data_IF_813494177638
#
_entry.id   IF_813494177638
#
_cell.length_a   1.000
_cell.length_b   1.000
_cell.length_c   1.000
_cell.angle_alpha   90.00
_cell.angle_beta   90.00
_cell.angle_gamma   90.00
#
_symmetry.space_group_name_H-M   'P 1'
#
loop_
_entity.id
_entity.type
_entity.pdbx_description
1 polymer ?
#
# COMPACT_ATOMS: atom_id res chain seq x y z
N UNK A 1 8.82 39.37 -50.12
CA UNK A 1 8.55 38.04 -50.46
C UNK A 1 8.83 37.56 -49.32
N UNK A 2 7.67 37.42 -48.08
CA UNK A 2 7.32 36.43 -46.83
C UNK A 2 6.22 35.69 -47.09
N UNK A 3 5.50 34.64 -47.43
CA UNK A 3 4.52 34.18 -47.64
C UNK A 3 4.15 32.61 -46.58
N UNK A 4 3.23 33.43 -45.95
CA UNK A 4 2.05 32.57 -45.19
C UNK A 4 2.79 31.29 -45.05
N UNK A 5 2.19 31.26 -43.01
CA UNK A 5 0.78 30.30 -42.77
C UNK A 5 0.60 30.37 -41.25
N UNK A 6 -0.31 31.24 -40.72
CA UNK A 6 -1.00 30.69 -39.69
C UNK A 6 -2.03 29.72 -39.48
N UNK A 7 -1.66 28.73 -38.39
CA UNK A 7 -2.68 28.02 -38.44
C UNK A 7 -4.18 28.32 -37.76
N UNK A 8 -5.16 28.89 -38.41
CA UNK A 8 -6.32 29.11 -38.34
C UNK A 8 -6.91 27.66 -37.04
N UNK A 9 -7.44 28.58 -35.70
CA UNK A 9 -8.25 28.28 -35.03
C UNK A 9 -9.54 28.33 -35.71
N UNK A 10 -10.42 27.49 -35.12
CA UNK A 10 -11.92 26.98 -35.47
C UNK A 10 -12.33 25.85 -36.14
N UNK A 11 -12.89 25.10 -35.36
CA UNK A 11 -13.90 23.97 -35.48
C UNK A 11 -14.81 23.24 -34.74
N UNK A 12 -15.23 23.44 -33.79
CA UNK A 12 -16.21 22.32 -33.02
C UNK A 12 -17.36 22.05 -33.81
N UNK A 13 -17.37 20.85 -33.90
CA UNK A 13 -18.52 20.14 -34.05
C UNK A 13 -18.56 18.75 -33.79
N UNK A 14 -19.12 17.69 -33.17
CA UNK A 14 -19.52 16.49 -33.15
C UNK A 14 -18.31 15.66 -33.80
N UNK A 15 -17.81 14.95 -33.80
CA UNK A 15 -17.27 13.89 -33.44
C UNK A 15 -16.45 13.25 -32.29
N UNK A 16 -17.35 12.10 -32.21
CA UNK A 16 -16.45 10.58 -30.96
C UNK A 16 -14.84 11.18 -31.19
N UNK A 17 -14.79 11.48 -30.23
CA UNK A 17 -12.81 12.28 -29.73
C UNK A 17 -12.18 11.25 -29.15
N UNK A 18 -11.58 9.90 -29.64
CA UNK A 18 -10.29 9.54 -29.21
C UNK A 18 -8.87 10.38 -29.61
N UNK A 19 -8.96 11.72 -29.53
CA UNK A 19 -7.95 12.44 -29.16
C UNK A 19 -6.51 11.40 -29.24
N UNK A 20 -5.92 11.46 -29.97
CA UNK A 20 -4.17 11.41 -30.22
C UNK A 20 -3.81 10.55 -28.92
N UNK A 21 -3.54 9.47 -28.80
CA UNK A 21 -2.43 8.94 -28.21
C UNK A 21 -0.95 8.80 -28.08
N UNK A 22 -0.76 9.25 -29.42
CA UNK A 22 0.42 9.21 -29.79
C UNK A 22 1.23 10.51 -30.66
N UNK A 23 1.62 11.68 -29.61
CA UNK A 23 2.55 12.87 -29.84
C UNK A 23 3.76 12.43 -28.78
N UNK A 24 4.39 11.67 -29.18
CA UNK A 24 5.70 12.00 -29.06
C UNK A 24 7.24 11.87 -30.02
N UNK A 25 7.90 12.16 -30.64
CA UNK A 25 8.59 12.13 -31.88
C UNK A 25 8.98 10.65 -31.30
N UNK A 26 9.42 9.93 -30.43
CA UNK A 26 9.70 8.52 -30.11
C UNK A 26 8.84 7.68 -30.06
N UNK A 27 7.88 7.61 -30.63
CA UNK A 27 6.60 6.38 -31.20
C UNK A 27 6.19 6.15 -29.38
N UNK A 28 6.18 6.23 -28.38
CA UNK A 28 5.84 5.72 -27.53
C UNK A 28 4.62 6.72 -27.18
N UNK A 29 3.37 5.67 -26.65
CA UNK A 29 2.14 6.49 -26.18
C UNK A 29 2.38 7.46 -24.87
N UNK A 30 1.76 8.42 -24.92
CA UNK A 30 1.45 9.34 -23.67
C UNK A 30 1.27 8.72 -22.35
N UNK A 31 1.48 8.92 -21.27
CA UNK A 31 0.85 8.26 -20.25
C UNK A 31 -0.08 9.66 -19.90
N UNK A 32 -1.01 8.88 -18.68
CA UNK A 32 -1.94 10.04 -18.10
C UNK A 32 -1.39 11.32 -17.73
N UNK A 33 -0.70 11.51 -17.35
CA UNK A 33 -0.29 12.70 -16.56
C UNK A 33 0.62 13.55 -17.72
N UNK A 34 1.07 12.63 -19.13
CA UNK A 34 1.43 13.61 -20.09
C UNK A 34 0.26 14.21 -21.15
N UNK A 35 -0.78 13.54 -21.16
CA UNK A 35 -2.29 13.64 -21.66
C UNK A 35 -2.70 15.15 -21.13
N UNK A 36 -3.03 14.90 -19.53
CA UNK A 36 -3.42 15.74 -19.12
C UNK A 36 -2.44 17.58 -19.11
N UNK A 37 -1.04 17.01 -18.94
CA UNK A 37 -0.45 18.47 -18.93
C UNK A 37 -0.79 19.55 -20.56
N UNK A 38 -1.34 18.00 -21.61
CA UNK A 38 -1.06 19.04 -23.02
C UNK A 38 -2.58 19.77 -22.85
N UNK A 39 -3.93 19.05 -22.02
CA UNK A 39 -4.66 19.69 -22.31
C UNK A 39 -4.83 20.80 -21.33
N UNK A 40 -4.58 20.92 -20.22
CA UNK A 40 -4.25 22.00 -18.97
C UNK A 40 -3.27 22.78 -19.25
N UNK A 41 -1.97 22.65 -19.92
CA UNK A 41 -1.39 23.57 -20.74
C UNK A 41 -1.53 25.04 -20.41
N UNK A 42 -0.29 26.03 -19.80
CA UNK A 42 -0.39 27.01 -18.94
C UNK A 42 0.73 27.05 -18.26
N UNK A 43 1.39 28.37 -17.38
CA UNK A 43 2.12 29.16 -16.89
C UNK A 43 2.71 27.55 -15.52
N UNK A 44 1.54 27.01 -15.11
CA UNK A 44 1.33 26.43 -14.15
C UNK A 44 1.94 24.78 -14.36
N UNK A 45 1.75 24.52 -15.04
CA UNK A 45 2.40 23.25 -15.86
C UNK A 45 3.75 23.43 -16.04
N UNK A 46 4.17 24.73 -16.96
CA UNK A 46 5.21 24.39 -16.89
C UNK A 46 6.56 24.78 -15.88
N UNK A 47 6.08 25.65 -14.58
CA UNK A 47 6.39 25.48 -13.30
C UNK A 47 6.33 24.17 -12.77
N UNK A 48 5.43 22.99 -12.80
CA UNK A 48 5.66 21.85 -12.44
C UNK A 48 6.38 21.25 -13.00
N UNK A 49 6.53 21.10 -14.13
CA UNK A 49 7.31 20.38 -15.08
C UNK A 49 8.81 21.04 -14.71
N UNK A 50 9.21 21.73 -14.24
CA UNK A 50 10.64 22.55 -14.67
C UNK A 50 11.20 21.72 -12.85
N UNK A 51 9.98 22.25 -12.04
CA UNK A 51 10.64 20.90 -10.15
C UNK A 51 10.72 19.77 -10.75
N UNK A 52 9.38 18.91 -10.75
CA UNK A 52 8.79 17.97 -10.66
C UNK A 52 9.61 16.85 -11.90
N UNK A 53 9.55 17.30 -12.87
CA UNK A 53 10.60 16.34 -14.48
C UNK A 53 11.18 16.94 -15.12
N UNK A 54 12.58 17.65 -13.75
CA UNK A 54 13.75 17.96 -14.00
C UNK A 54 14.88 16.93 -13.52
N UNK A 55 15.44 15.74 -14.44
CA UNK A 55 16.58 14.65 -13.80
C UNK A 55 17.39 15.68 -13.27
N UNK A 56 17.66 16.74 -12.97
CA UNK A 56 19.08 17.57 -12.60
C UNK A 56 18.04 18.08 -11.18
N UNK A 57 17.01 18.12 -10.53
CA UNK A 57 16.69 18.48 -9.09
C UNK A 57 17.67 17.63 -8.26
N UNK A 58 18.23 18.25 -7.52
CA UNK A 58 18.69 17.67 -6.04
C UNK A 58 17.91 17.18 -5.13
N UNK A 59 16.70 17.19 -5.01
CA UNK A 59 15.70 16.16 -4.21
C UNK A 59 15.68 14.96 -4.91
N UNK A 60 15.61 14.48 -6.03
CA UNK A 60 15.51 13.21 -6.96
C UNK A 60 15.45 12.02 -6.18
N UNK A 61 17.02 11.89 -5.25
CA UNK A 61 17.24 11.12 -4.53
C UNK A 61 16.73 10.40 -3.43
N UNK A 62 15.92 11.73 -2.66
CA UNK A 62 15.02 11.72 -1.48
C UNK A 62 13.97 11.45 -1.89
N UNK A 63 13.38 12.05 -3.30
CA UNK A 63 11.47 11.42 -3.41
C UNK A 63 11.76 10.20 -3.76
N UNK A 64 12.98 9.62 -4.84
CA UNK A 64 12.69 8.41 -5.19
C UNK A 64 12.82 7.48 -4.23
N UNK A 65 13.09 7.54 -2.48
CA UNK A 65 13.05 6.77 -1.29
C UNK A 65 11.65 6.45 -1.20
N UNK A 66 10.66 7.29 -1.55
CA UNK A 66 9.31 7.48 -1.39
C UNK A 66 8.07 6.79 -2.13
N UNK A 67 8.59 7.64 -3.62
CA UNK A 67 7.63 7.54 -4.64
C UNK A 67 7.99 6.76 -5.48
N UNK A 68 7.78 5.86 -5.66
CA UNK A 68 7.69 4.71 -7.27
C UNK A 68 7.70 6.15 -8.72
N UNK A 69 8.67 6.26 -9.39
CA UNK A 69 8.65 6.80 -10.44
C UNK A 69 9.99 7.33 -10.92
N UNK A 70 9.56 7.92 -12.39
CA UNK A 70 10.44 8.35 -12.99
C UNK A 70 10.56 9.77 -13.44
N UNK A 71 11.42 10.66 -13.05
CA UNK A 71 11.45 12.01 -13.45
C UNK A 71 10.97 12.05 -14.77
N UNK A 72 11.07 11.48 -16.15
CA UNK A 72 11.04 11.36 -17.47
C UNK A 72 10.30 11.06 -17.75
N UNK A 73 9.43 10.46 -16.79
CA UNK A 73 7.85 10.09 -17.30
C UNK A 73 6.74 10.93 -16.80
N UNK A 74 7.61 11.80 -15.76
CA UNK A 74 6.50 12.86 -15.46
C UNK A 74 5.70 12.24 -13.60
N UNK A 75 6.54 11.23 -13.74
CA UNK A 75 5.82 10.42 -12.35
C UNK A 75 5.81 11.17 -10.78
N UNK A 76 6.89 11.44 -10.86
CA UNK A 76 6.83 12.40 -9.42
C UNK A 76 5.65 13.37 -9.89
N UNK A 77 5.66 14.18 -10.86
CA UNK A 77 4.32 15.52 -10.85
C UNK A 77 3.30 14.87 -10.47
N UNK A 78 2.70 13.77 -11.21
CA UNK A 78 1.72 13.02 -10.77
C UNK A 78 1.22 12.40 -9.88
N UNK A 79 2.52 11.67 -8.94
CA UNK A 79 2.20 11.54 -7.40
C UNK A 79 2.18 12.90 -6.97
N UNK A 80 2.87 14.00 -6.87
CA UNK A 80 2.64 15.77 -6.38
C UNK A 80 1.17 15.99 -6.60
N UNK A 81 0.67 16.23 -7.88
CA UNK A 81 -0.48 16.15 -8.15
C UNK A 81 -2.11 15.35 -7.65
N UNK A 82 -1.91 14.51 -7.81
CA UNK A 82 -2.52 13.15 -7.09
C UNK A 82 -3.09 13.74 -5.40
N UNK A 83 -1.67 14.18 -5.01
CA UNK A 83 -1.86 14.13 -3.72
C UNK A 83 -2.43 15.51 -3.09
N UNK A 84 -1.97 16.37 -3.67
CA UNK A 84 -2.39 17.59 -3.40
C UNK A 84 -4.74 18.08 -3.58
N UNK A 85 -4.76 17.02 -4.56
CA UNK A 85 -5.96 17.15 -5.15
C UNK A 85 -6.54 15.98 -4.73
N UNK A 86 -6.32 15.02 -3.73
CA UNK A 86 -6.97 14.09 -3.59
C UNK A 86 -7.44 12.88 -4.72
N UNK A 87 -6.63 12.71 -5.36
CA UNK A 87 -6.73 12.48 -7.07
C UNK A 87 -8.14 12.99 -7.39
N UNK A 88 -8.15 14.25 -7.75
CA UNK A 88 -8.59 15.18 -8.56
C UNK A 88 -7.99 15.43 -9.02
N UNK A 89 -7.09 15.12 -10.13
CA UNK A 89 -5.69 16.16 -10.66
C UNK A 89 -6.41 16.83 -11.91
N UNK A 90 -7.65 16.58 -12.87
CA UNK A 90 -7.63 16.97 -14.04
C UNK A 90 -8.63 18.49 -13.58
N UNK A 91 -9.21 18.28 -12.46
CA UNK A 91 -10.03 19.77 -11.39
C UNK A 91 -9.27 20.23 -11.54
N UNK A 92 -8.03 20.02 -10.35
CA UNK A 92 -6.92 20.97 -10.30
C UNK A 92 -5.69 21.69 -11.22
N UNK A 93 -5.70 20.50 -11.84
CA UNK A 93 -4.99 21.39 -13.14
C UNK A 93 -5.41 22.65 -13.46
N UNK A 94 -7.26 22.32 -13.90
CA UNK A 94 -8.08 23.23 -14.56
C UNK A 94 -8.01 24.38 -13.85
N UNK A 95 -8.25 24.27 -12.83
CA UNK A 95 -8.27 25.43 -12.11
C UNK A 95 -6.80 26.72 -11.63
N UNK A 96 -6.07 25.37 -11.82
CA UNK A 96 -4.61 26.09 -11.68
C UNK A 96 -3.79 26.42 -12.90
N UNK A 97 -4.07 26.16 -13.96
CA UNK A 97 -3.45 26.57 -15.48
C UNK A 97 -3.09 27.83 -16.06
N UNK A 98 -3.48 29.02 -15.35
CA UNK A 98 -2.92 30.52 -15.60
C UNK A 98 -2.32 30.79 -14.41
N UNK A 99 -2.16 30.12 -12.99
CA UNK A 99 -1.37 30.44 -12.11
C UNK A 99 0.23 30.51 -12.47
N UNK A 100 1.21 32.05 -12.43
CA UNK A 100 2.27 32.11 -12.11
C UNK A 100 3.20 31.23 -11.37
N UNK A 101 2.88 30.59 -10.38
CA UNK A 101 3.74 29.64 -9.47
C UNK A 101 3.10 28.07 -8.71
N UNK A 102 3.96 27.44 -8.52
CA UNK A 102 3.06 25.81 -7.53
C UNK A 102 3.64 25.91 -6.56
N UNK A 103 3.48 27.15 -5.69
CA UNK A 103 3.42 27.18 -4.04
C UNK A 103 3.41 25.72 -3.35
N UNK A 104 1.49 25.73 -3.60
CA UNK A 104 0.73 25.00 -3.22
C UNK A 104 1.77 23.28 -3.22
N UNK A 105 1.51 22.88 -4.37
CA UNK A 105 1.84 21.87 -5.00
C UNK A 105 3.07 21.36 -4.31
N UNK A 106 3.84 22.20 -4.96
CA UNK A 106 5.24 21.77 -4.04
C UNK A 106 5.28 22.23 -2.29
N UNK A 107 4.74 22.85 -1.98
CA UNK A 107 4.64 22.81 -0.11
C UNK A 107 3.85 21.51 0.55
N UNK A 108 2.80 21.03 -0.28
CA UNK A 108 1.87 19.88 0.02
C UNK A 108 2.97 18.96 -0.07
N UNK A 109 3.56 18.53 -1.29
CA UNK A 109 4.64 17.24 -1.76
C UNK A 109 5.36 17.39 -0.77
N UNK A 110 6.22 18.32 -0.37
CA UNK A 110 7.39 18.50 0.43
C UNK A 110 6.80 18.16 2.16
N UNK A 111 5.93 18.82 2.61
CA UNK A 111 5.39 18.30 3.52
C UNK A 111 5.08 17.01 4.31
N UNK A 112 4.41 15.92 3.20
CA UNK A 112 4.44 14.86 3.07
C UNK A 112 5.25 14.36 3.18
N UNK A 113 6.77 14.49 2.40
CA UNK A 113 7.75 13.60 2.27
C UNK A 113 8.60 13.76 3.61
N UNK A 114 8.51 15.05 4.40
CA UNK A 114 9.19 15.60 5.43
C UNK A 114 8.61 15.63 6.41
N UNK A 115 7.06 14.49 6.30
CA UNK A 115 6.84 14.08 7.80
C UNK A 115 7.18 12.68 7.97
N UNK A 116 7.04 11.66 6.49
CA UNK A 116 7.51 10.45 6.27
C UNK A 116 8.91 10.44 6.83
N UNK A 117 10.04 11.24 6.24
CA UNK A 117 11.28 11.11 6.84
C UNK A 117 11.57 11.40 8.27
N UNK A 118 11.02 11.96 9.04
CA UNK A 118 10.47 12.47 10.43
C UNK A 118 10.33 11.36 11.50
N UNK A 119 9.69 10.54 11.04
CA UNK A 119 8.28 9.75 11.60
C UNK A 119 9.16 8.00 11.35
N UNK A 120 9.78 7.95 9.89
CA UNK A 120 10.41 6.59 9.70
C UNK A 120 12.22 7.73 9.67
N UNK A 121 12.93 6.90 10.39
CA UNK A 121 14.48 7.37 10.71
C UNK A 121 14.75 6.29 9.89
N UNK A 122 15.04 5.11 9.35
CA UNK A 122 15.37 4.14 8.49
C UNK A 122 14.41 4.32 7.16
N UNK A 123 15.27 4.16 6.45
CA UNK A 123 14.80 4.16 4.73
C UNK A 123 14.98 2.98 3.78
N UNK A 124 13.61 2.19 4.01
CA UNK A 124 13.53 0.71 3.31
C UNK A 124 12.85 0.90 2.18
N UNK A 125 13.41 -0.31 1.52
CA UNK A 125 13.49 -0.01 -0.10
C UNK A 125 11.57 -0.81 -0.34
N UNK A 126 10.86 -1.08 0.54
CA UNK A 126 9.23 -1.26 0.71
C UNK A 126 8.54 0.02 0.66
N UNK A 127 9.25 0.73 1.30
CA UNK A 127 8.84 2.29 1.25
C UNK A 127 8.28 2.90 0.34
N UNK A 128 9.00 2.28 -0.74
CA UNK A 128 9.03 3.14 -2.18
C UNK A 128 7.80 2.80 -3.06
N UNK A 129 6.34 3.97 -2.92
CA UNK A 129 5.38 3.74 -3.68
C UNK A 129 4.44 3.52 -3.00
N UNK A 130 4.55 3.19 -1.61
CA UNK A 130 3.70 3.71 -0.68
C UNK A 130 2.42 4.81 -1.02
N UNK A 131 1.36 4.87 -0.31
CA UNK A 131 0.08 5.85 -1.06
C UNK A 131 0.41 6.56 0.24
N UNK A 132 1.61 7.36 0.49
CA UNK A 132 1.71 8.22 1.28
C UNK A 132 0.88 9.45 1.62
N UNK A 133 0.32 10.00 0.29
CA UNK A 133 -0.45 11.01 0.44
C UNK A 133 -1.45 10.87 1.40
N UNK A 134 -2.48 9.23 1.05
CA UNK A 134 -3.20 8.84 2.07
C UNK A 134 -2.86 8.35 3.41
N UNK A 135 -1.72 8.07 3.66
CA UNK A 135 -1.29 7.33 4.91
C UNK A 135 -0.88 9.11 5.72
N UNK A 136 -0.29 10.16 5.04
CA UNK A 136 -0.43 11.51 5.74
C UNK A 136 -1.73 11.90 6.00
N UNK A 137 -2.76 11.69 5.53
CA UNK A 137 -3.66 12.49 5.59
C UNK A 137 -4.61 11.72 6.63
N UNK A 138 -4.38 10.35 6.86
CA UNK A 138 -4.75 9.64 7.78
C UNK A 138 -4.12 9.99 9.03
N UNK A 139 -2.54 9.90 9.09
CA UNK A 139 -1.85 9.97 10.59
C UNK A 139 -0.99 10.62 10.90
N UNK A 140 -1.09 12.04 10.23
CA UNK A 140 -0.11 13.16 10.35
C UNK A 140 -0.58 13.90 11.75
N UNK A 141 -1.60 13.88 12.01
CA UNK A 141 -1.92 14.97 13.26
C UNK A 141 -1.67 13.82 14.59
N UNK A 142 -1.41 12.47 14.67
CA UNK A 142 -0.50 11.42 15.28
C UNK A 142 0.75 12.00 16.15
N UNK A 143 0.98 12.22 17.16
CA UNK A 143 2.45 11.89 17.73
C UNK A 143 2.99 10.49 17.71
N UNK A 144 4.36 10.51 16.71
CA UNK A 144 5.24 9.25 16.81
C UNK A 144 6.71 9.92 17.18
N UNK A 145 7.29 8.95 18.06
CA UNK A 145 8.37 8.52 18.90
C UNK A 145 9.35 7.85 17.55
N UNK A 146 10.12 8.63 16.78
CA UNK A 146 10.76 8.05 15.97
C UNK A 146 11.53 6.92 16.40
N UNK A 147 12.49 6.87 17.61
CA UNK A 147 13.24 5.75 18.06
C UNK A 147 12.28 4.56 17.87
N UNK A 148 10.99 4.97 19.29
CA UNK A 148 9.94 3.65 18.97
C UNK A 148 9.46 2.88 17.30
N UNK A 149 9.25 3.95 16.25
CA UNK A 149 8.93 3.57 15.01
C UNK A 149 10.31 2.97 14.81
N UNK A 150 11.60 3.43 14.46
CA UNK A 150 12.85 2.13 14.56
C UNK A 150 12.93 0.99 14.66
N UNK A 151 12.75 1.01 16.19
CA UNK A 151 12.76 -0.54 16.77
C UNK A 151 11.29 -1.04 16.21
N UNK A 152 10.17 -0.68 16.15
CA UNK A 152 9.27 -1.43 15.75
C UNK A 152 9.24 -2.25 14.34
N UNK A 153 10.19 -1.43 13.30
CA UNK A 153 10.27 -1.70 12.12
C UNK A 153 11.29 -3.07 11.96
N UNK A 154 12.33 -2.60 12.61
CA UNK A 154 13.43 -3.63 12.96
C UNK A 154 12.85 -4.48 13.41
N UNK A 155 12.09 -5.08 14.10
CA UNK A 155 11.84 -6.35 15.27
C UNK A 155 10.56 -6.59 13.57
N UNK A 156 9.84 -6.14 13.03
CA UNK A 156 8.60 -6.77 12.31
C UNK A 156 9.51 -7.19 10.97
N UNK A 157 10.65 -6.42 10.77
CA UNK A 157 11.68 -6.84 9.68
C UNK A 157 12.19 -8.10 9.82
N UNK A 158 12.53 -8.55 11.64
CA UNK A 158 13.07 -9.65 11.86
C UNK A 158 12.30 -11.01 12.00
N UNK A 159 11.11 -11.01 11.59
CA UNK A 159 9.98 -11.49 11.64
C UNK A 159 9.89 -12.79 10.53
N UNK A 160 10.36 -13.82 10.67
CA UNK A 160 10.68 -14.55 9.39
C UNK A 160 8.96 -14.93 8.61
N UNK A 161 7.81 -14.83 9.80
CA UNK A 161 6.53 -14.81 9.39
C UNK A 161 5.90 -14.09 8.64
N UNK A 162 6.55 -12.99 8.43
CA UNK A 162 5.51 -11.57 7.70
C UNK A 162 5.89 -11.68 6.34
N UNK A 163 4.96 -11.68 5.59
CA UNK A 163 5.13 -11.64 4.14
C UNK A 163 4.95 -10.65 3.73
N UNK A 164 4.11 -9.60 4.04
CA UNK A 164 3.80 -8.16 3.47
C UNK A 164 4.60 -7.18 4.03
N UNK A 165 5.83 -7.07 4.07
CA UNK A 165 6.93 -6.10 4.72
C UNK A 165 6.35 -4.83 4.32
N UNK A 166 5.52 -4.36 3.30
CA UNK A 166 5.27 -2.94 2.56
C UNK A 166 3.95 -2.73 3.55
N UNK A 167 3.29 -3.54 4.09
CA UNK A 167 2.54 -3.52 5.32
C UNK A 167 3.01 -2.99 6.46
N UNK A 168 4.21 -2.68 7.40
CA UNK A 168 4.55 -2.65 8.05
C UNK A 168 4.62 -1.33 8.38
N UNK A 169 4.55 -0.21 7.51
CA UNK A 169 5.27 0.81 7.88
C UNK A 169 3.73 1.68 8.01
N UNK A 170 2.11 1.23 7.48
CA UNK A 170 1.13 1.12 8.00
C UNK A 170 0.53 0.61 9.28
N UNK A 171 0.76 -0.74 9.24
CA UNK A 171 0.64 -0.77 10.82
C UNK A 171 0.82 -0.49 11.78
N UNK A 172 2.55 -0.10 11.73
CA UNK A 172 3.49 0.83 12.95
C UNK A 172 1.97 2.14 12.79
N UNK A 173 1.89 2.93 11.99
CA UNK A 173 1.23 4.07 11.84
C UNK A 173 -0.09 4.21 12.46
N UNK A 174 -0.83 2.82 12.40
CA UNK A 174 -2.26 2.74 12.65
C UNK A 174 -1.88 2.07 14.49
N UNK A 175 -0.62 2.05 15.08
CA UNK A 175 -0.56 1.70 16.43
C UNK A 175 -0.68 -0.11 16.32
N UNK A 176 0.26 -0.36 15.29
CA UNK A 176 -0.03 -1.70 15.90
C UNK A 176 -1.23 -2.43 15.92
N UNK A 177 -2.32 -2.46 15.35
CA UNK A 177 -3.73 -3.12 15.61
C UNK A 177 -4.27 -4.18 14.37
N UNK A 178 -3.84 -3.50 13.03
CA UNK A 178 -4.41 -4.20 11.86
C UNK A 178 -3.33 -5.14 11.16
N UNK A 179 -3.38 -6.49 11.67
CA UNK A 179 -2.21 -7.08 11.82
C UNK A 179 -2.68 -8.08 9.97
N UNK A 180 -3.87 -7.35 9.35
CA UNK A 180 -4.16 -7.89 7.97
C UNK A 180 -3.30 -7.45 7.33
N UNK A 181 -2.48 -5.74 7.45
CA UNK A 181 -1.34 -5.82 6.81
C UNK A 181 -0.01 -5.80 6.45
N UNK A 182 0.05 -7.08 7.61
CA UNK A 182 1.45 -7.95 7.67
C UNK A 182 1.07 -9.19 6.60
N UNK A 183 -0.21 -9.94 6.58
CA UNK A 183 0.02 -10.89 5.72
C UNK A 183 0.99 -12.01 6.53
N UNK A 184 0.33 -12.76 7.65
CA UNK A 184 1.10 -13.34 8.44
C UNK A 184 1.28 -14.57 7.93
N UNK A 185 2.46 -15.33 7.54
CA UNK A 185 2.14 -16.95 7.29
C UNK A 185 2.33 -17.54 8.62
N UNK A 186 0.94 -18.16 8.19
CA UNK A 186 0.44 -19.46 9.10
C UNK A 186 1.68 -20.38 9.49
N UNK A 187 2.10 -20.94 10.48
CA UNK A 187 2.84 -22.13 10.93
C UNK A 187 2.93 -23.21 9.27
N UNK A 188 4.22 -23.54 9.59
CA UNK A 188 4.97 -24.25 8.92
C UNK A 188 4.42 -25.99 8.96
N UNK A 189 4.44 -26.32 7.84
CA UNK A 189 3.48 -27.84 7.61
C UNK A 189 4.31 -28.64 8.80
N UNK A 190 5.74 -28.64 9.68
CA UNK A 190 6.09 -29.50 10.53
C UNK A 190 5.13 -29.24 11.87
N UNK A 191 5.36 -28.44 11.96
CA UNK A 191 4.43 -27.70 13.05
C UNK A 191 2.75 -28.34 13.02
N UNK A 192 1.81 -27.87 11.93
CA UNK A 192 0.29 -27.99 11.42
C UNK A 192 1.12 -29.99 11.87
N UNK A 193 1.25 -30.65 11.03
CA UNK A 193 1.56 -31.68 11.39
C UNK A 193 1.81 -32.45 12.67
N UNK A 194 2.65 -31.67 13.24
CA UNK A 194 2.81 -32.33 14.79
C UNK A 194 1.69 -32.08 15.73
N UNK A 195 1.33 -30.66 15.76
CA UNK A 195 -0.44 -30.49 16.11
C UNK A 195 -1.39 -31.17 15.99
N UNK A 196 -1.49 -31.43 14.65
CA UNK A 196 -2.79 -32.12 14.34
C UNK A 196 -2.81 -33.41 15.16
N UNK A 197 -1.62 -34.49 14.60
CA UNK A 197 -1.14 -35.73 15.31
C UNK A 197 -1.53 -35.28 16.88
N UNK A 198 -0.85 -35.14 17.69
CA UNK A 198 -1.03 -34.49 18.99
C UNK A 198 -2.65 -34.12 19.42
N UNK A 199 -3.46 -33.83 18.74
CA UNK A 199 -4.72 -33.09 19.34
C UNK A 199 -5.87 -33.71 18.47
N UNK A 200 -5.70 -35.20 17.77
CA UNK A 200 -6.23 -36.17 16.98
C UNK A 200 -6.17 -37.17 17.69
N UNK A 201 -4.81 -37.40 18.19
CA UNK A 201 -4.29 -38.63 19.89
C UNK A 201 -5.13 -38.48 20.73
N UNK A 202 -5.27 -36.82 21.45
CA UNK A 202 -5.92 -36.60 22.88
C UNK A 202 -7.47 -36.57 22.19
N UNK A 203 -7.79 -36.32 21.56
CA UNK A 203 -9.11 -36.23 21.05
C UNK A 203 -10.06 -37.58 20.86
N UNK A 204 -9.00 -38.70 20.47
CA UNK A 204 -9.33 -39.93 20.36
C UNK A 204 -9.70 -40.81 21.62
N UNK A 205 -8.39 -40.10 22.09
CA UNK A 205 -8.45 -41.01 24.00
C UNK A 205 -9.44 -40.49 24.73
N UNK A 206 -10.19 -39.34 24.48
CA UNK A 206 -11.16 -38.45 25.40
C UNK A 206 -12.48 -38.64 24.29
N UNK A 207 -12.45 -39.22 23.31
CA UNK A 207 -14.04 -39.60 22.47
C UNK A 207 -14.98 -38.03 22.19
N UNK A 208 -13.88 -36.89 21.97
CA UNK A 208 -14.34 -35.51 21.16
C UNK A 208 -13.81 -35.35 20.17
N UNK A 209 -14.07 -34.15 19.62
CA UNK A 209 -13.54 -33.32 18.23
C UNK A 209 -12.38 -33.52 18.23
N UNK A 210 -11.44 -33.48 17.83
CA UNK A 210 -9.94 -33.11 16.99
C UNK A 210 -10.02 -31.37 17.36
N UNK A 211 -11.27 -30.88 16.96
CA UNK A 211 -11.24 -29.33 16.81
C UNK A 211 -12.10 -28.79 18.17
N UNK A 212 -11.10 -28.28 18.64
CA UNK A 212 -11.33 -27.65 20.41
C UNK A 212 -12.59 -26.86 20.39
N UNK A 213 -13.34 -26.15 19.28
CA UNK A 213 -14.33 -25.38 19.29
C UNK A 213 -15.63 -26.50 18.94
N UNK A 214 -15.58 -27.83 18.22
CA UNK A 214 -16.42 -28.87 17.95
C UNK A 214 -16.64 -29.67 19.22
N UNK A 215 -15.47 -29.47 19.96
CA UNK A 215 -15.84 -30.44 21.06
C UNK A 215 -15.93 -29.39 22.39
N UNK A 216 -16.48 -28.37 22.53
CA UNK A 216 -16.95 -27.48 23.46
C UNK A 216 -18.42 -27.27 23.04
N UNK A 217 -18.75 -27.31 21.55
CA UNK A 217 -20.11 -26.96 21.04
C UNK A 217 -21.18 -27.93 21.62
N UNK A 218 -22.67 -27.64 21.32
CA UNK A 218 -23.57 -28.41 21.17
C UNK A 218 -23.82 -28.78 19.99
N UNK A 219 -23.17 -28.98 18.89
CA UNK A 219 -23.21 -29.65 17.39
C UNK A 219 -23.39 -31.11 17.05
N UNK A 220 -23.44 -31.39 16.31
CA UNK A 220 -23.44 -33.07 16.08
C UNK A 220 -22.23 -33.22 15.62
N UNK A 221 -21.10 -32.40 15.60
CA UNK A 221 -19.56 -32.58 15.62
C UNK A 221 -18.37 -32.70 16.69
N UNK A 222 -19.52 -32.98 17.52
CA UNK A 222 -19.13 -33.23 19.33
C UNK A 222 -17.98 -33.96 19.30
N UNK A 223 -17.85 -35.17 18.82
CA UNK A 223 -17.14 -36.33 18.60
C UNK A 223 -16.40 -36.27 17.43
N UNK A 224 -16.23 -35.55 16.33
CA UNK A 224 -15.98 -35.75 15.10
C UNK A 224 -14.55 -35.67 14.79
N UNK A 225 -13.84 -36.67 14.48
CA UNK A 225 -12.37 -36.56 13.96
C UNK A 225 -12.57 -36.16 12.43
N UNK A 226 -12.08 -34.73 12.26
CA UNK A 226 -11.70 -34.58 10.86
C UNK A 226 -10.42 -34.60 10.63
N UNK A 227 -10.19 -34.81 9.29
CA UNK A 227 -9.53 -35.01 8.78
C UNK A 227 -7.62 -34.07 8.51
N UNK A 228 -6.38 -33.82 8.53
CA UNK A 228 -5.80 -33.14 8.02
C UNK A 228 -6.11 -31.89 7.10
N UNK A 229 -6.75 -32.51 5.63
CA UNK A 229 -7.18 -31.81 4.71
C UNK A 229 -8.48 -30.98 5.06
N UNK A 230 -9.13 -31.33 6.25
CA UNK A 230 -10.67 -30.71 6.71
C UNK A 230 -10.19 -29.55 7.66
N UNK A 231 -8.83 -29.43 8.42
CA UNK A 231 -8.31 -28.48 9.39
C UNK A 231 -7.80 -27.64 8.80
N UNK A 232 -7.10 -26.53 9.43
CA UNK A 232 -6.57 -25.14 8.95
C UNK A 232 -5.78 -25.12 10.69
N UNK A 233 -4.80 -24.66 10.68
CA UNK A 233 -4.06 -24.26 11.52
C UNK A 233 -4.35 -23.08 12.16
N UNK A 234 -4.48 -22.43 13.18
CA UNK A 234 -4.35 -20.86 13.86
C UNK A 234 -3.80 -20.94 14.82
N UNK A 235 -3.79 -19.75 15.42
CA UNK A 235 -3.70 -18.99 16.99
C UNK A 235 -4.18 -19.39 18.05
N UNK A 236 -3.53 -20.07 18.97
CA UNK A 236 -4.95 -20.21 20.42
C UNK A 236 -4.81 -18.51 20.70
N UNK A 237 -3.64 -18.06 20.86
CA UNK A 237 -3.90 -16.29 20.95
C UNK A 237 -3.44 -15.75 19.86
N UNK A 238 -4.33 -14.94 19.28
CA UNK A 238 -3.85 -14.06 17.87
C UNK A 238 -2.70 -13.26 17.82
N UNK A 239 -2.15 -13.55 16.72
CA UNK A 239 -0.84 -12.77 16.91
C UNK A 239 -0.94 -11.13 17.02
N UNK A 240 -2.00 -10.73 16.95
CA UNK A 240 -2.19 -8.84 17.33
C UNK A 240 -2.86 -8.74 18.87
N UNK A 241 -2.62 -10.24 19.39
CA UNK A 241 -2.72 -10.19 21.04
C UNK A 241 -1.16 -10.50 21.37
N UNK A 242 -0.05 -10.51 21.09
CA UNK A 242 1.25 -10.76 20.65
C UNK A 242 1.35 -12.54 21.13
N UNK A 243 0.58 -12.82 20.47
CA UNK A 243 0.12 -14.45 20.38
C UNK A 243 1.53 -14.91 19.49
N UNK A 244 2.73 -15.47 19.55
CA UNK A 244 4.07 -15.85 19.06
C UNK A 244 3.06 -17.08 17.97
N UNK A 245 4.15 -16.82 16.55
CA UNK A 245 4.03 -17.90 16.09
C UNK A 245 5.15 -19.45 16.10
N UNK A 246 4.83 -20.21 17.03
CA UNK A 246 5.19 -21.37 18.01
C UNK A 246 3.93 -22.86 17.53
N UNK A 247 4.76 -24.33 18.10
CA UNK A 247 3.85 -25.03 17.79
C UNK A 247 3.34 -25.13 19.27
N UNK A 248 3.52 -24.34 20.35
CA UNK A 248 2.75 -24.05 21.44
C UNK A 248 1.31 -22.84 21.40
N UNK A 249 1.45 -22.17 20.83
CA UNK A 249 0.41 -21.50 20.49
C UNK A 249 -0.31 -21.71 19.06
N UNK A 250 -0.05 -22.67 18.29
CA UNK A 250 -0.99 -23.45 17.04
C UNK A 250 -2.10 -24.42 17.87
N UNK A 251 -3.06 -24.70 16.86
CA UNK A 251 -4.12 -25.33 16.89
C UNK A 251 -4.73 -26.04 16.12
N UNK A 252 -4.79 -26.49 15.94
CA UNK A 252 -6.11 -27.71 14.27
C UNK A 252 -7.80 -27.09 14.93
N UNK A 253 -7.88 -26.24 13.80
CA UNK A 253 -9.11 -26.22 13.72
C UNK A 253 -10.06 -26.64 12.42
N UNK A 254 -11.38 -26.94 12.52
CA UNK A 254 -11.96 -27.36 11.41
C UNK A 254 -12.27 -26.16 10.34
N UNK A 255 -11.79 -26.46 9.19
CA UNK A 255 -12.54 -25.32 8.10
C UNK A 255 -13.79 -23.83 8.30
N UNK A 256 -14.48 -24.86 9.20
CA UNK A 256 -15.50 -23.56 9.25
C UNK A 256 -15.58 -23.42 10.45
N UNK A 257 -14.67 -23.65 11.51
CA UNK A 257 -14.38 -22.94 13.04
C UNK A 257 -13.15 -21.47 12.53
N UNK A 258 -12.36 -22.25 12.42
CA UNK A 258 -11.48 -20.83 11.54
C UNK A 258 -11.93 -20.12 10.83
N UNK A 259 -12.31 -20.29 9.55
CA UNK A 259 -13.41 -19.34 9.04
C UNK A 259 -14.20 -18.36 9.86
N UNK A 260 -14.97 -18.71 10.83
CA UNK A 260 -15.12 -17.81 11.77
C UNK A 260 -14.96 -17.08 12.87
N UNK A 261 -13.59 -17.96 13.28
CA UNK A 261 -12.59 -17.17 14.25
C UNK A 261 -11.98 -15.89 13.61
N UNK A 262 -11.79 -15.49 12.42
CA UNK A 262 -11.79 -14.68 11.64
C UNK A 262 -10.49 -13.82 11.55
N UNK A 263 -9.50 -14.51 12.01
CA UNK A 263 -8.04 -14.07 11.74
C UNK A 263 -8.02 -13.77 10.55
N UNK A 264 -8.49 -13.37 9.51
CA UNK A 264 -7.75 -12.47 8.48
C UNK A 264 -7.38 -11.17 9.02
#
# INVERSE_FOLDING_TARGET
>A
MLNTNAISLFAFRNYSTKPFKTINIAGVPLNNQELLNAVYSGPFVTKAKEEFSNSQNANIQKWSAYVSGSVNRQEFLECALDWVSKGNVGDYMSKHRKDKNIDELKKYFNTVIDWVSRVFTDVESEMRGLEWGRLYEKYHKKTYNPAKISAGVHKLYGDPYIKNRRGIFEYILSGSVDTKLLDIRIFDEAIKRSVYAKQTKEAETKEISNCPHCAIGHDTNKSKIWSFGEMEADHVSAWSKGGATSAKNCEMLCKTHNRAKGNR
#
